data_IF_885773031233
#
_entry.id   IF_885773031233
#
_cell.length_a   1.000
_cell.length_b   1.000
_cell.length_c   1.000
_cell.angle_alpha   90.00
_cell.angle_beta   90.00
_cell.angle_gamma   90.00
#
_symmetry.space_group_name_H-M   'P 1'
#
loop_
_entity.id
_entity.type
_entity.pdbx_description
1 polymer ?
#
# COMPACT_ATOMS: atom_id res chain seq x y z
N UNK A 1 -15.19 3.68 -8.52
CA UNK A 1 -15.76 2.38 -8.35
C UNK A 1 -14.96 1.97 -6.66
N UNK A 2 -16.16 1.57 -5.90
CA UNK A 2 -15.83 1.74 -4.63
C UNK A 2 -15.97 -0.21 -3.96
N UNK A 3 -15.42 -0.72 -3.34
CA UNK A 3 -15.19 -1.99 -2.57
C UNK A 3 -14.75 -1.72 -1.11
N UNK A 4 -16.32 -2.48 -0.10
CA UNK A 4 -15.81 -2.28 1.17
C UNK A 4 -15.80 -3.51 1.36
N UNK A 5 -14.83 -3.48 2.72
CA UNK A 5 -14.99 -4.80 3.62
C UNK A 5 -14.44 -4.73 4.68
N UNK A 6 -15.18 -5.58 5.73
CA UNK A 6 -15.07 -5.50 7.00
C UNK A 6 -13.91 -6.71 7.40
N UNK A 7 -13.28 -6.56 8.60
CA UNK A 7 -11.73 -7.12 8.97
C UNK A 7 -12.15 -7.23 10.25
N UNK A 8 -12.13 -8.46 10.72
CA UNK A 8 -11.97 -8.75 11.96
C UNK A 8 -11.08 -9.03 12.76
N UNK A 9 -10.35 -9.75 12.03
CA UNK A 9 -8.87 -10.31 12.20
C UNK A 9 -7.85 -9.99 11.01
N UNK A 10 -6.55 -10.31 11.40
CA UNK A 10 -5.98 -10.29 10.15
C UNK A 10 -5.84 -11.55 9.55
N UNK A 11 -6.04 -12.49 9.58
CA UNK A 11 -6.68 -13.07 8.24
C UNK A 11 -7.30 -12.96 7.71
N UNK A 12 -8.46 -12.18 8.15
CA UNK A 12 -9.35 -11.85 6.46
C UNK A 12 -9.05 -10.85 6.12
N UNK A 13 -7.90 -10.36 6.23
CA UNK A 13 -7.25 -9.61 5.05
C UNK A 13 -6.99 -10.29 3.68
N UNK A 14 -6.81 -11.58 3.68
CA UNK A 14 -6.91 -11.93 2.69
C UNK A 14 -8.03 -11.16 1.42
N UNK A 15 -9.27 -11.42 1.79
CA UNK A 15 -10.15 -10.91 0.74
C UNK A 15 -9.74 -9.39 -0.16
N UNK A 16 -9.48 -8.26 1.30
CA UNK A 16 -8.87 -7.42 0.63
C UNK A 16 -8.04 -6.98 -0.66
N UNK A 17 -6.99 -8.12 0.02
CA UNK A 17 -5.42 -8.65 -0.66
C UNK A 17 -5.82 -8.71 -2.19
N UNK A 18 -6.67 -10.15 -1.81
CA UNK A 18 -6.91 -10.55 -3.50
C UNK A 18 -7.60 -9.47 -4.84
N UNK A 19 -8.16 -8.86 -4.06
CA UNK A 19 -9.62 -7.93 -4.36
C UNK A 19 -7.97 -6.90 -5.22
N UNK A 20 -7.28 -6.41 -4.82
CA UNK A 20 -6.09 -5.83 -5.08
C UNK A 20 -5.32 -6.11 -6.41
N UNK A 21 -4.58 -7.53 -5.83
CA UNK A 21 -4.39 -8.24 -6.49
C UNK A 21 -4.90 -8.54 -8.07
N UNK A 22 -6.09 -8.80 -8.02
CA UNK A 22 -6.70 -9.35 -9.36
C UNK A 22 -7.38 -7.43 -9.80
N UNK A 23 -7.67 -6.87 -9.39
CA UNK A 23 -7.69 -4.96 -9.94
C UNK A 23 -6.32 -4.96 -10.57
N UNK A 24 -5.00 -4.70 -10.29
CA UNK A 24 -4.12 -4.40 -10.53
C UNK A 24 -2.86 -5.77 -10.92
N UNK A 25 -3.82 -6.60 -12.20
CA UNK A 25 -3.25 -7.25 -12.57
C UNK A 25 -1.57 -7.03 -12.83
N UNK A 26 -1.50 -6.35 -13.80
CA UNK A 26 -0.30 -5.85 -14.07
C UNK A 26 0.72 -5.25 -13.07
N UNK A 27 0.30 -4.60 -12.12
CA UNK A 27 0.93 -4.17 -11.07
C UNK A 27 0.97 -2.67 -10.69
N UNK A 28 1.28 -1.97 -10.16
CA UNK A 28 0.93 -0.41 -9.76
C UNK A 28 0.62 -0.15 -8.43
N UNK A 29 0.24 1.02 -7.52
CA UNK A 29 0.53 1.77 -6.60
C UNK A 29 -1.21 1.69 -5.89
N UNK A 30 -0.31 1.43 -4.49
CA UNK A 30 -1.55 1.12 -3.23
C UNK A 30 -1.60 2.18 -2.47
N UNK A 31 -2.24 3.01 -2.31
CA UNK A 31 -2.05 4.06 -0.99
C UNK A 31 -3.04 3.89 -0.16
N UNK A 32 -2.00 3.55 0.90
CA UNK A 32 -2.47 3.31 2.29
C UNK A 32 -3.37 4.32 3.33
N UNK A 33 -4.20 4.36 3.63
CA UNK A 33 -4.83 5.89 4.53
C UNK A 33 -5.08 5.38 5.66
N UNK A 34 -4.51 5.70 7.09
CA UNK A 34 -5.36 5.73 7.76
C UNK A 34 -4.47 5.59 9.16
N UNK A 35 -5.14 6.29 10.27
CA UNK A 35 -4.35 6.53 11.48
C UNK A 35 -2.74 5.43 11.59
N UNK A 36 -2.32 5.82 13.07
CA UNK A 36 -1.28 5.00 12.88
C UNK A 36 -1.76 3.87 13.90
N UNK A 37 -1.41 2.68 13.89
CA UNK A 37 -2.19 1.50 14.24
C UNK A 37 -3.48 1.03 13.46
N UNK A 38 -4.19 1.60 12.89
CA UNK A 38 -4.99 1.12 11.97
C UNK A 38 -5.17 -0.44 10.87
N UNK A 39 -3.68 -0.65 10.67
CA UNK A 39 -3.86 -1.90 9.98
C UNK A 39 -3.02 -1.67 8.29
N UNK A 40 -2.36 -0.21 7.95
CA UNK A 40 -1.11 -0.46 7.37
C UNK A 40 -0.80 -1.62 6.91
N UNK A 41 0.09 -1.50 7.68
CA UNK A 41 0.91 -2.60 7.56
C UNK A 41 1.13 -3.95 7.58
N UNK A 42 0.02 -4.26 8.28
CA UNK A 42 -0.75 -5.75 8.38
C UNK A 42 -1.75 -6.14 6.75
N UNK A 43 -1.88 -5.00 5.72
CA UNK A 43 -2.15 -5.27 4.74
C UNK A 43 -1.21 -5.95 3.75
N UNK A 44 -0.14 -4.75 4.16
CA UNK A 44 0.90 -5.23 3.02
C UNK A 44 1.04 -6.75 3.08
N UNK A 45 1.47 -6.94 4.91
CA UNK A 45 2.07 -8.41 4.85
C UNK A 45 0.71 -9.48 4.43
N UNK A 46 -0.10 -9.02 4.26
CA UNK A 46 -1.19 -10.20 3.89
C UNK A 46 -1.31 -10.07 2.52
N UNK A 47 -0.59 -8.93 1.60
CA UNK A 47 -0.43 -8.73 0.30
C UNK A 47 0.40 -9.25 -0.50
N UNK A 48 1.30 -9.16 0.97
CA UNK A 48 2.77 -10.31 0.26
C UNK A 48 2.51 -11.49 0.49
N UNK A 49 1.88 -12.02 1.31
CA UNK A 49 1.83 -13.64 1.28
C UNK A 49 1.03 -14.02 0.14
N UNK A 50 0.13 -13.27 -0.30
CA UNK A 50 -0.11 -13.75 -1.98
C UNK A 50 1.13 -14.47 -3.00
N UNK A 51 1.89 -13.52 -2.65
CA UNK A 51 3.18 -13.78 -3.44
C UNK A 51 4.43 -14.88 -3.18
N UNK A 52 3.70 -15.15 -2.09
CA UNK A 52 5.29 -15.64 -1.19
C UNK A 52 6.01 -15.45 -0.82
N UNK A 53 5.87 -13.83 -0.38
CA UNK A 53 7.43 -13.44 0.52
C UNK A 53 7.48 -13.55 1.65
N UNK A 54 8.52 -14.47 1.92
CA UNK A 54 8.71 -14.87 3.14
C UNK A 54 9.77 -14.02 3.74
N UNK A 55 9.24 -13.28 5.05
CA UNK A 55 10.33 -12.28 5.55
C UNK A 55 9.26 -11.22 6.30
N UNK A 56 10.13 -10.42 7.16
CA UNK A 56 9.45 -9.95 7.99
C UNK A 56 9.22 -8.46 7.41
N UNK A 57 7.66 -8.30 7.02
CA UNK A 57 6.80 -7.17 6.26
C UNK A 57 6.86 -6.48 7.42
N UNK A 58 7.71 -5.50 7.87
CA UNK A 58 7.68 -3.94 9.01
C UNK A 58 7.76 -2.81 8.05
N UNK A 59 6.91 -1.77 8.93
CA UNK A 59 7.48 -0.99 7.92
C UNK A 59 9.20 -0.17 8.29
N UNK A 60 9.64 0.70 7.42
CA UNK A 60 10.66 0.64 7.16
C UNK A 60 10.78 1.38 7.86
N UNK A 61 11.93 1.48 8.71
CA UNK A 61 12.30 2.10 10.41
C UNK A 61 13.43 3.28 9.83
N UNK A 62 14.74 3.20 9.25
CA UNK A 62 15.57 3.74 9.13
C UNK A 62 15.81 4.35 7.31
N UNK A 63 15.12 3.72 6.67
CA UNK A 63 14.76 3.84 5.55
C UNK A 63 13.24 4.55 4.80
N UNK A 64 13.14 5.46 3.93
CA UNK A 64 12.11 5.12 3.05
C UNK A 64 10.90 4.05 2.49
N UNK A 65 11.85 3.28 1.80
CA UNK A 65 11.49 2.24 1.37
C UNK A 65 11.93 0.61 1.52
N UNK A 66 11.49 -0.23 1.21
CA UNK A 66 11.91 -1.70 1.71
C UNK A 66 11.26 -2.42 0.41
N UNK A 67 11.81 -3.19 -0.44
CA UNK A 67 12.00 -4.07 -1.48
C UNK A 67 11.82 -5.50 -0.98
N UNK A 68 10.63 -6.58 -1.51
CA UNK A 68 10.12 -7.63 -0.68
C UNK A 68 10.53 -8.64 -2.09
N UNK A 69 11.38 -9.82 -2.13
CA UNK A 69 11.27 -10.53 -3.28
C UNK A 69 10.60 -11.35 -3.54
N UNK A 70 10.02 -10.82 -4.65
CA UNK A 70 8.88 -11.92 -5.04
C UNK A 70 8.75 -11.49 -6.67
N UNK A 71 7.62 -12.35 -7.42
CA UNK A 71 7.74 -12.38 -8.87
C UNK A 71 6.22 -11.98 -8.56
N UNK A 72 5.90 -10.72 -9.16
CA UNK A 72 6.06 -9.47 -9.37
C UNK A 72 6.85 -8.68 -7.90
N UNK A 73 7.85 -7.94 -8.32
CA UNK A 73 8.76 -6.66 -7.21
C UNK A 73 7.32 -6.57 -6.50
N UNK A 74 7.31 -6.20 -4.62
CA UNK A 74 7.24 -5.60 -4.20
C UNK A 74 7.52 -4.50 -3.16
N UNK A 75 7.35 -3.51 -3.54
CA UNK A 75 7.94 -2.08 -2.80
C UNK A 75 7.11 -1.70 -1.63
N UNK A 76 7.23 -1.37 -0.62
CA UNK A 76 6.85 -0.85 0.59
C UNK A 76 7.29 0.23 1.20
N UNK A 77 6.75 1.46 0.83
CA UNK A 77 7.47 2.83 1.15
C UNK A 77 6.31 3.51 2.69
N UNK A 78 6.91 4.38 3.57
CA UNK A 78 6.02 4.84 4.56
C UNK A 78 6.86 6.30 4.65
N UNK A 79 6.46 7.21 4.57
CA UNK A 79 6.48 8.90 4.07
C UNK A 79 6.14 9.55 6.20
N UNK A 80 6.40 8.74 6.87
CA UNK A 80 5.29 9.58 7.82
C UNK A 80 6.16 10.26 8.67
N UNK A 81 7.95 9.97 8.87
CA UNK A 81 8.70 10.76 8.88
C UNK A 81 9.26 11.22 8.22
N UNK A 82 9.52 10.83 7.47
CA UNK A 82 10.21 11.50 6.20
C UNK A 82 9.63 12.42 5.37
N UNK A 83 8.30 12.98 5.37
CA UNK A 83 7.28 13.54 4.43
C UNK A 83 7.65 13.22 2.89
N UNK A 84 7.08 14.16 1.74
CA UNK A 84 6.52 13.71 0.73
C UNK A 84 7.57 14.21 -0.05
N UNK A 85 8.21 15.63 0.04
CA UNK A 85 9.49 15.93 -0.41
C UNK A 85 10.27 14.60 -0.73
N UNK A 86 10.27 13.72 0.30
CA UNK A 86 11.48 12.83 0.42
C UNK A 86 11.49 11.99 -0.78
N UNK A 87 10.26 11.70 -1.31
CA UNK A 87 9.93 10.96 -2.61
C UNK A 87 10.46 11.43 -3.45
N UNK A 88 10.00 12.65 -4.07
CA UNK A 88 11.04 13.62 -5.28
C UNK A 88 12.38 14.13 -5.20
N UNK A 89 12.92 14.27 -3.87
CA UNK A 89 14.29 14.71 -3.93
C UNK A 89 15.15 13.49 -3.93
N UNK A 90 14.55 12.63 -3.09
CA UNK A 90 15.54 10.95 -3.78
C UNK A 90 15.32 10.50 -4.74
N UNK A 91 14.82 10.96 -6.16
CA UNK A 91 13.99 9.85 -7.09
C UNK A 91 13.58 9.11 -7.03
N UNK A 92 12.87 8.60 -5.53
CA UNK A 92 12.56 7.51 -5.37
C UNK A 92 11.33 6.80 -6.62
N UNK A 93 10.83 8.15 -7.23
CA UNK A 93 9.90 7.96 -8.17
C UNK A 93 10.42 7.05 -9.76
N UNK A 94 11.79 6.65 -9.14
CA UNK A 94 12.23 6.16 -10.59
C UNK A 94 11.91 4.91 -9.89
N UNK A 95 12.03 4.12 -9.04
CA UNK A 95 11.29 2.72 -8.86
C UNK A 95 9.79 2.27 -9.58
N UNK A 96 9.00 3.19 -9.70
CA UNK A 96 8.01 2.73 -10.18
C UNK A 96 8.03 2.51 -11.71
N UNK A 97 9.11 2.77 -12.36
CA UNK A 97 9.53 2.41 -13.60
C UNK A 97 9.60 1.02 -13.80
N UNK A 98 10.19 0.17 -12.39
CA UNK A 98 10.79 -0.99 -12.36
C UNK A 98 9.14 -2.08 -12.33
N UNK A 99 8.23 -1.44 -12.04
CA UNK A 99 7.11 -2.21 -12.06
C UNK A 99 6.60 -2.83 -11.00
N UNK A 100 5.90 -3.85 -11.03
CA UNK A 100 5.59 -4.53 -9.71
C UNK A 100 4.53 -3.72 -8.89
N UNK A 101 4.44 -4.10 -7.77
CA UNK A 101 3.31 -3.55 -6.53
C UNK A 101 4.22 -2.32 -5.94
N UNK A 102 3.32 -0.74 -5.92
CA UNK A 102 4.38 -0.32 -5.06
C UNK A 102 3.19 0.61 -3.47
N UNK A 103 3.46 -0.24 -2.49
CA UNK A 103 2.54 0.03 -1.06
C UNK A 103 2.84 1.02 -0.78
N UNK A 104 2.56 2.27 -0.14
CA UNK A 104 2.99 3.54 -0.05
C UNK A 104 1.54 3.97 1.45
N UNK A 105 2.33 3.72 2.85
CA UNK A 105 1.94 4.63 3.67
C UNK A 105 2.20 5.86 3.71
N UNK A 106 1.43 6.60 4.05
CA UNK A 106 1.39 8.49 4.63
C UNK A 106 1.74 8.77 3.26
N UNK A 107 1.38 8.82 2.06
CA UNK A 107 2.01 9.52 1.01
C UNK A 107 0.67 10.78 1.28
N UNK A 108 1.13 11.55 0.58
CA UNK A 108 0.38 12.78 0.79
C UNK A 108 -0.36 13.37 -0.74
N UNK A 109 -1.26 14.64 -0.93
CA UNK A 109 -1.31 14.73 -1.81
C UNK A 109 -0.76 15.21 -3.14
N UNK A 110 0.41 15.47 -3.04
CA UNK A 110 1.44 15.67 -4.07
C UNK A 110 1.88 14.51 -4.43
N UNK A 111 2.24 13.12 -4.05
CA UNK A 111 1.89 11.91 -4.61
C UNK A 111 1.33 11.80 -5.22
N UNK A 112 0.24 11.55 -4.52
CA UNK A 112 -1.24 11.32 -5.05
C UNK A 112 -1.07 11.57 -6.39
N UNK A 113 -1.43 13.50 -6.96
CA UNK A 113 -1.33 13.95 -7.57
C UNK A 113 -0.25 14.05 -8.54
N UNK A 114 0.68 13.38 -8.38
CA UNK A 114 2.25 13.07 -9.36
C UNK A 114 1.83 11.54 -9.90
N UNK A 115 0.93 10.78 -9.21
CA UNK A 115 0.53 9.46 -9.69
C UNK A 115 -0.77 9.58 -10.56
N UNK A 116 -1.30 9.97 -10.38
CA UNK A 116 -2.69 10.69 -11.14
C UNK A 116 -2.47 11.00 -12.40
N UNK A 117 -1.43 12.21 -11.95
CA UNK A 117 -0.91 13.28 -13.82
C UNK A 117 -0.03 12.13 -14.56
N UNK A 118 0.57 11.02 -13.89
CA UNK A 118 1.03 10.18 -14.86
C UNK A 118 0.69 9.03 -15.37
N UNK A 119 -0.54 9.12 -15.09
CA UNK A 119 -1.83 8.12 -15.63
C UNK A 119 -1.03 6.59 -14.76
N UNK A 120 -0.09 6.76 -13.66
CA UNK A 120 0.20 5.73 -12.96
C UNK A 120 -1.31 4.46 -12.44
N UNK A 121 -1.81 3.37 -12.77
CA UNK A 121 -2.94 2.44 -12.05
C UNK A 121 -2.36 2.91 -10.53
N UNK A 122 -3.63 3.41 -9.91
CA UNK A 122 -3.50 3.94 -8.63
C UNK A 122 -4.79 3.23 -8.31
N UNK A 123 -4.58 2.24 -6.77
CA UNK A 123 -5.85 2.59 -5.83
C UNK A 123 -5.31 2.96 -4.22
N UNK A 124 -6.70 2.94 -3.90
CA UNK A 124 -6.39 4.03 -2.86
C UNK A 124 -7.35 2.82 -1.46
N UNK A 125 -6.73 2.82 -0.09
CA UNK A 125 -7.27 2.20 0.52
C UNK A 125 -7.55 3.10 1.63
N UNK A 126 -8.47 3.13 1.95
CA UNK A 126 -9.23 3.83 3.26
C UNK A 126 -9.27 3.08 4.44
N UNK A 127 -8.24 2.74 5.62
CA UNK A 127 -8.86 2.08 6.53
C UNK A 127 -9.61 3.25 7.82
N UNK A 128 -10.09 2.53 8.06
CA UNK A 128 -11.03 2.93 9.55
C UNK A 128 -11.29 1.93 10.94
N UNK A 129 -10.71 2.44 12.02
CA UNK A 129 -10.51 1.28 13.02
C UNK A 129 -12.42 1.52 13.57
N UNK A 130 -13.07 0.37 13.86
CA UNK A 130 -14.33 0.33 14.48
C UNK A 130 -14.43 0.31 15.95
N UNK A 131 -15.51 0.62 16.51
CA UNK A 131 -15.78 0.87 17.96
C UNK A 131 -15.42 -0.72 18.45
N UNK A 132 -15.73 -1.72 17.71
CA UNK A 132 -15.56 -3.10 18.35
C UNK A 132 -14.13 -3.55 17.69
N UNK A 133 -12.96 -2.79 17.49
CA UNK A 133 -12.00 -3.47 16.90
C UNK A 133 -12.08 -4.14 16.07
N UNK A 134 -13.29 -4.31 14.91
CA UNK A 134 -12.66 -4.32 13.66
C UNK A 134 -12.26 -3.41 12.44
N UNK A 135 -12.11 -3.34 11.80
CA UNK A 135 -11.81 -2.64 10.79
C UNK A 135 -12.78 -2.41 9.31
N UNK A 136 -12.61 -1.45 8.69
CA UNK A 136 -13.20 -1.37 7.48
C UNK A 136 -11.74 -0.70 6.26
N UNK A 137 -12.10 -1.71 5.35
CA UNK A 137 -11.39 -1.10 4.54
C UNK A 137 -12.13 -0.53 3.21
N UNK A 138 -11.95 0.25 3.12
CA UNK A 138 -12.56 1.00 1.40
C UNK A 138 -11.56 1.37 0.32
N UNK A 139 -11.61 0.27 -0.55
CA UNK A 139 -10.90 0.54 -1.77
C UNK A 139 -11.53 0.82 -3.22
N UNK A 140 -10.70 2.25 -3.67
CA UNK A 140 -11.17 2.76 -4.59
C UNK A 140 -10.60 3.36 -5.73
N UNK A 141 -10.86 3.79 -6.70
CA UNK A 141 -9.88 4.33 -7.82
C UNK A 141 -9.31 5.46 -7.01
N UNK A 142 -7.81 6.19 -7.16
CA UNK A 142 -7.75 7.34 -6.94
C UNK A 142 -7.52 8.10 -7.55
#
# INVERSE_FOLDING_TARGET
MKKVFEVKNESELAAPAEYVKKYLQNGGVVLLKGDLGYGKTAFVRSFCSLFGCDGDVSSPTYTIMNEYKSEPKIFHYDFYNAGADSFFSKLMFEYLEEGGYHLMEWADEKIERFLVKNAIDTLRIDITKNPDESRTYEIYDA
#
